data_IF_778264952800
#
_entry.id   IF_778264952800
#
_cell.length_a   1.000
_cell.length_b   1.000
_cell.length_c   1.000
_cell.angle_alpha   90.00
_cell.angle_beta   90.00
_cell.angle_gamma   90.00
#
_symmetry.space_group_name_H-M   'P 1'
#
loop_
_entity.id
_entity.type
_entity.pdbx_description
1 polymer ?
#
# COMPACT_ATOMS: atom_id res chain seq x y z
N UNK A 1 -1.13 -43.09 8.47
CA UNK A 1 -1.18 -41.57 8.92
C UNK A 1 -1.62 -40.60 7.47
N UNK A 2 -2.81 -39.88 7.94
CA UNK A 2 -3.14 -38.79 6.85
C UNK A 2 -2.73 -37.70 7.09
N UNK A 3 -2.95 -36.94 6.19
CA UNK A 3 -2.99 -35.40 5.87
C UNK A 3 -1.71 -34.28 5.49
N UNK A 4 -1.04 -34.69 4.57
CA UNK A 4 0.27 -33.34 4.59
C UNK A 4 -0.63 -32.42 3.68
N UNK A 5 -1.95 -32.61 3.30
CA UNK A 5 -2.16 -31.90 1.67
C UNK A 5 -3.17 -30.48 2.04
N UNK A 6 -3.24 -30.10 3.62
CA UNK A 6 -3.48 -28.91 3.69
C UNK A 6 -3.05 -28.01 3.29
N UNK A 7 -1.53 -27.87 3.33
CA UNK A 7 -0.09 -26.90 3.64
C UNK A 7 -0.28 -26.06 2.24
N UNK A 8 -0.28 -27.06 1.48
CA UNK A 8 -0.29 -26.54 -0.22
C UNK A 8 -1.24 -25.53 -0.86
N UNK A 9 -2.69 -26.15 -0.53
CA UNK A 9 -3.18 -25.43 -0.61
C UNK A 9 -4.00 -23.89 -0.26
N UNK A 10 -3.54 -23.65 1.10
CA UNK A 10 -3.13 -22.24 1.39
C UNK A 10 -2.29 -21.58 0.77
N UNK A 11 -1.14 -22.44 0.33
CA UNK A 11 0.16 -21.38 0.46
C UNK A 11 -0.49 -21.13 -1.83
N UNK A 12 -0.59 -21.74 -2.47
CA UNK A 12 -0.97 -21.51 -3.48
C UNK A 12 -2.44 -20.06 -3.90
N UNK A 13 -3.87 -20.50 -3.03
CA UNK A 13 -3.91 -19.28 -2.95
C UNK A 13 -3.71 -18.14 -2.16
N UNK A 14 -2.44 -17.60 -1.54
CA UNK A 14 -1.92 -16.77 -0.82
C UNK A 14 -1.06 -15.96 -2.24
N UNK A 15 -0.61 -16.85 -2.89
CA UNK A 15 0.28 -17.02 -4.46
C UNK A 15 -0.15 -16.20 -4.97
N UNK A 16 -1.62 -16.54 -6.15
CA UNK A 16 -2.20 -16.43 -6.71
C UNK A 16 -2.90 -14.53 -6.50
N UNK A 17 -3.08 -14.43 -5.22
CA UNK A 17 -3.62 -13.40 -4.14
C UNK A 17 -2.63 -12.02 -4.14
N UNK A 18 -1.50 -12.40 -4.00
CA UNK A 18 -0.19 -11.72 -3.80
C UNK A 18 0.20 -11.02 -5.36
N UNK A 19 0.09 -11.77 -6.10
CA UNK A 19 0.50 -11.83 -7.69
C UNK A 19 -0.82 -10.14 -8.07
N UNK A 20 -2.40 -10.65 -7.97
CA UNK A 20 -3.05 -9.35 -8.02
C UNK A 20 -2.39 -8.67 -7.49
N UNK A 21 -2.42 -8.64 -5.99
CA UNK A 21 -2.09 -7.61 -5.40
C UNK A 21 -0.99 -6.32 -6.36
N UNK A 22 -0.10 -7.56 -6.68
CA UNK A 22 1.49 -6.61 -7.11
C UNK A 22 0.45 -6.09 -8.41
N UNK A 23 0.13 -6.47 -9.33
CA UNK A 23 -1.01 -5.93 -10.14
C UNK A 23 -1.62 -5.08 -9.99
N UNK A 24 -2.73 -4.65 -9.36
CA UNK A 24 -3.28 -3.68 -9.23
C UNK A 24 -2.26 -2.48 -8.10
N UNK A 25 -1.42 -2.90 -7.13
CA UNK A 25 -0.66 -1.59 -6.58
C UNK A 25 0.59 -1.45 -7.99
N UNK A 26 0.41 -2.01 -9.08
CA UNK A 26 1.72 -1.38 -10.08
C UNK A 26 0.54 -0.31 -10.96
N UNK A 27 -0.66 -0.41 -11.23
CA UNK A 27 -2.00 -0.11 -11.69
C UNK A 27 -1.74 1.58 -10.99
N UNK A 28 -1.52 1.91 -9.60
CA UNK A 28 -1.06 3.16 -8.66
C UNK A 28 0.18 3.62 -9.12
N UNK A 29 0.29 5.02 -9.46
CA UNK A 29 1.69 5.44 -9.33
C UNK A 29 2.51 5.32 -7.98
N UNK A 30 3.45 4.51 -7.72
CA UNK A 30 4.46 4.54 -6.54
C UNK A 30 4.91 5.84 -5.83
N UNK A 31 5.14 6.00 -4.60
CA UNK A 31 5.77 7.15 -4.11
C UNK A 31 7.31 6.35 -4.03
N UNK A 32 8.55 7.02 -3.86
CA UNK A 32 9.80 6.65 -3.48
C UNK A 32 9.62 6.56 -2.15
N UNK A 33 10.41 5.75 -0.84
CA UNK A 33 10.34 5.56 0.24
C UNK A 33 11.91 4.96 0.42
N UNK A 34 12.43 5.53 1.70
CA UNK A 34 13.35 5.85 2.76
C UNK A 34 13.26 5.78 3.72
N UNK A 35 13.92 4.48 4.17
CA UNK A 35 13.92 3.95 5.85
C UNK A 35 15.30 4.17 6.43
N UNK A 36 15.11 4.61 7.48
CA UNK A 36 16.59 4.62 8.11
C UNK A 36 16.36 4.91 9.75
N UNK A 37 16.68 3.27 10.50
CA UNK A 37 17.30 3.44 11.52
C UNK A 37 17.05 4.84 12.47
N UNK A 38 18.16 5.85 12.31
CA UNK A 38 17.83 7.01 13.25
C UNK A 38 16.83 7.71 12.27
N UNK A 39 16.32 8.00 11.51
CA UNK A 39 15.57 8.80 10.59
C UNK A 39 14.77 8.05 10.64
N UNK A 40 13.34 8.40 10.80
CA UNK A 40 12.33 7.67 10.44
C UNK A 40 11.50 7.46 9.17
N UNK A 41 11.01 6.29 9.08
CA UNK A 41 10.49 6.23 7.64
C UNK A 41 10.01 7.82 6.66
N UNK A 42 11.05 8.20 5.49
CA UNK A 42 10.11 9.14 4.68
C UNK A 42 10.09 8.72 3.41
N UNK A 43 8.65 9.38 2.98
CA UNK A 43 8.45 8.88 1.86
C UNK A 43 8.17 10.40 0.57
N UNK A 44 8.05 9.92 -0.64
CA UNK A 44 7.62 11.38 -1.56
C UNK A 44 7.65 10.65 -2.75
N UNK A 45 7.37 11.66 -3.73
CA UNK A 45 6.57 11.10 -4.87
C UNK A 45 7.56 12.28 -5.75
N UNK A 46 7.99 11.98 -7.07
CA UNK A 46 8.48 12.77 -7.33
C UNK A 46 7.36 13.51 -8.68
N UNK A 47 6.54 13.03 -8.96
CA UNK A 47 5.58 13.74 -9.40
C UNK A 47 3.87 13.67 -8.98
N UNK A 48 3.39 14.21 -8.76
CA UNK A 48 2.27 14.33 -7.97
C UNK A 48 2.64 14.53 -6.40
N UNK A 49 1.18 14.21 -5.89
CA UNK A 49 0.99 14.77 -4.26
C UNK A 49 0.92 13.21 -3.47
N UNK A 50 1.21 12.88 -2.14
CA UNK A 50 1.09 11.60 -1.33
C UNK A 50 0.11 11.56 -0.55
N UNK A 51 -0.68 10.54 -0.86
CA UNK A 51 -2.03 10.29 -0.57
C UNK A 51 -2.16 8.49 0.29
N UNK A 52 -2.63 8.29 1.33
CA UNK A 52 -2.82 7.12 1.74
C UNK A 52 -4.03 6.47 1.30
N UNK A 53 -3.69 5.32 0.76
CA UNK A 53 -4.67 4.68 0.03
C UNK A 53 -5.37 3.40 0.89
N UNK A 54 -6.27 2.62 1.03
CA UNK A 54 -6.50 1.57 1.76
C UNK A 54 -6.09 0.45 0.48
N UNK A 55 -5.54 -0.53 1.46
CA UNK A 55 -5.29 -2.53 0.56
C UNK A 55 -6.36 -2.96 0.69
N UNK A 56 -7.49 -3.04 -0.72
CA UNK A 56 -8.99 -3.99 -0.32
C UNK A 56 -8.11 -5.34 -0.40
N UNK A 57 -7.64 -5.56 -1.15
CA UNK A 57 -7.23 -7.20 -1.15
C UNK A 57 -6.39 -7.74 0.56
N UNK A 58 -5.54 -6.40 1.21
CA UNK A 58 -4.97 -6.76 2.23
C UNK A 58 -5.95 -7.45 3.13
N UNK A 59 -6.71 -6.73 3.23
CA UNK A 59 -8.23 -7.17 4.79
C UNK A 59 -9.14 -8.46 3.71
N UNK A 60 -8.85 -8.47 2.65
CA UNK A 60 -9.63 -9.69 2.36
C UNK A 60 -8.64 -11.25 2.94
N UNK A 61 -7.22 -11.06 2.58
CA UNK A 61 -6.44 -12.22 3.34
C UNK A 61 -5.53 -12.43 4.71
N UNK A 62 -5.41 -11.03 4.91
CA UNK A 62 -5.32 -10.89 6.44
C UNK A 62 -6.69 -10.33 7.90
N UNK A 63 -7.77 -10.05 7.10
CA UNK A 63 -8.36 -9.65 8.35
C UNK A 63 -7.48 -8.16 8.66
N UNK A 64 -6.73 -7.31 8.13
CA UNK A 64 -5.98 -6.22 8.81
C UNK A 64 -6.23 -5.27 7.29
N UNK A 65 -6.65 -3.98 8.46
CA UNK A 65 -6.95 -2.74 7.61
C UNK A 65 -5.33 -2.27 7.20
N UNK A 66 -4.90 -2.53 5.76
CA UNK A 66 -3.47 -1.49 5.52
C UNK A 66 -3.62 -0.66 4.50
N UNK A 67 -2.57 0.65 4.88
CA UNK A 67 -2.71 1.07 3.99
C UNK A 67 -1.45 1.69 3.38
N UNK A 68 -1.49 1.84 2.26
CA UNK A 68 -0.05 2.53 1.34
C UNK A 68 0.04 3.73 1.01
N UNK A 69 0.70 4.83 0.97
CA UNK A 69 1.14 5.71 0.02
C UNK A 69 1.20 5.80 -1.54
N UNK A 70 0.73 6.53 -2.08
CA UNK A 70 0.48 6.59 -3.61
C UNK A 70 0.49 7.76 -4.16
N UNK A 71 1.37 8.03 -5.26
CA UNK A 71 1.06 9.71 -5.96
C UNK A 71 -0.29 9.55 -6.62
N UNK A 72 -1.17 11.08 -6.77
CA UNK A 72 -2.16 11.43 -7.54
C UNK A 72 -1.58 12.82 -7.49
N UNK A 73 -1.86 13.16 -8.82
CA UNK A 73 -1.94 14.98 -9.56
C UNK A 73 -2.73 15.38 -9.52
N UNK A 74 -4.23 15.04 -10.15
CA UNK A 74 -5.53 15.96 -10.06
C UNK A 74 -6.42 15.41 -9.60
N UNK A 75 -6.78 13.53 -9.02
CA UNK A 75 -7.22 13.00 -8.43
C UNK A 75 -7.54 13.27 -6.91
N UNK A 76 -6.84 13.97 -6.33
CA UNK A 76 -6.65 13.95 -4.86
C UNK A 76 -8.05 14.68 -4.01
N UNK A 77 -9.33 14.59 -4.47
CA UNK A 77 -10.83 14.21 -4.10
C UNK A 77 -11.14 12.80 -4.21
N UNK A 78 -10.54 12.25 -4.46
CA UNK A 78 -11.19 10.74 -4.99
C UNK A 78 -11.68 10.22 -3.49
N UNK A 79 -12.21 9.80 -3.26
CA UNK A 79 -13.33 8.71 -1.88
C UNK A 79 -11.85 7.80 -1.40
N UNK A 80 -11.61 7.70 -0.24
CA UNK A 80 -10.84 6.82 0.15
C UNK A 80 -9.01 7.19 0.06
N UNK A 81 -9.22 8.34 -0.47
CA UNK A 81 -7.59 9.18 -0.18
C UNK A 81 -7.31 9.77 0.88
N UNK A 82 -6.47 9.70 2.01
CA UNK A 82 -6.27 10.44 3.09
C UNK A 82 -4.68 10.99 3.44
N UNK A 83 -4.66 12.31 3.51
CA UNK A 83 -3.37 13.19 3.39
C UNK A 83 -3.20 12.46 5.18
N UNK A 84 -1.38 11.96 5.50
CA UNK A 84 -1.16 11.87 6.79
C UNK A 84 -1.07 12.88 7.62
N UNK A 85 -1.01 12.59 9.19
CA UNK A 85 -1.45 13.28 10.03
C UNK A 85 -0.52 14.80 9.99
N UNK A 86 -0.80 15.90 9.74
CA UNK A 86 0.17 16.69 10.00
C UNK A 86 1.13 17.29 8.67
N UNK A 87 0.42 16.26 8.04
CA UNK A 87 0.54 16.99 6.18
C UNK A 87 -0.29 17.84 5.35
N UNK A 88 0.23 18.82 4.59
CA UNK A 88 -0.55 19.45 3.81
C UNK A 88 -1.30 18.97 2.94
N UNK A 89 -2.15 19.12 2.40
CA UNK A 89 -2.71 18.67 1.24
C UNK A 89 -2.16 18.61 -0.12
N UNK A 90 -1.22 19.14 -0.42
CA UNK A 90 -0.05 19.70 -1.76
C UNK A 90 1.26 19.06 -0.98
N UNK A 91 0.91 18.13 0.14
CA UNK A 91 2.36 17.40 0.43
C UNK A 91 2.96 16.28 -1.04
N UNK A 92 3.95 16.37 -0.86
CA UNK A 92 4.69 15.93 -1.74
C UNK A 92 5.47 14.39 -1.10
N UNK A 93 5.86 15.04 0.06
CA UNK A 93 6.75 14.20 1.04
C UNK A 93 5.85 14.18 2.05
N UNK A 94 6.72 12.65 2.79
CA UNK A 94 5.29 12.33 4.16
C UNK A 94 6.69 12.12 5.22
N UNK A 95 6.73 12.05 6.68
CA UNK A 95 7.51 11.71 7.45
C UNK A 95 6.87 10.88 8.25
N UNK A 96 7.03 9.52 8.45
CA UNK A 96 6.20 8.37 9.02
C UNK A 96 7.16 8.25 10.32
#
# INVERSE_FOLDING_TARGET
>A
MKSLQGAEAKAAGGAQLSEGQKIEEAKQPSCNSRWSQKKNGEMWCDDGFSRLVQRPLEVAVTGKMSKRFASFKDQLSQPGMEVYKGYDYLAKACRV
#
